data_IF_031397181623
#
_entry.id   IF_031397181623
#
_cell.length_a   1.000
_cell.length_b   1.000
_cell.length_c   1.000
_cell.angle_alpha   90.00
_cell.angle_beta   90.00
_cell.angle_gamma   90.00
#
_symmetry.space_group_name_H-M   'P 1'
#
loop_
_entity.id
_entity.type
_entity.pdbx_description
1 polymer ?
#
# COMPACT_ATOMS: atom_id res chain seq x y z
N UNK A 1 -19.74 18.30 7.13
CA UNK A 1 -21.22 18.02 6.18
C UNK A 1 -21.32 16.66 5.52
N UNK A 2 -22.45 15.94 5.55
CA UNK A 2 -22.02 15.09 4.64
C UNK A 2 -21.01 13.50 5.56
N UNK A 3 -20.24 14.49 5.88
CA UNK A 3 -18.93 13.35 6.77
C UNK A 3 -19.38 12.01 7.11
N UNK A 4 -19.15 10.62 7.24
CA UNK A 4 -20.08 9.83 8.07
C UNK A 4 -18.57 9.38 8.57
N UNK A 5 -18.34 9.25 10.03
CA UNK A 5 -17.53 8.39 11.09
C UNK A 5 -18.11 6.88 11.42
N UNK A 6 -17.05 6.23 11.04
CA UNK A 6 -17.22 4.73 11.42
C UNK A 6 -16.04 4.51 12.09
N UNK A 7 -16.75 3.33 13.03
CA UNK A 7 -15.22 2.53 13.80
C UNK A 7 -15.46 1.42 13.26
N UNK A 8 -14.31 0.65 12.95
CA UNK A 8 -13.70 -0.52 12.32
C UNK A 8 -12.45 -0.69 13.22
N UNK A 9 -12.38 -2.44 13.27
CA UNK A 9 -12.00 -3.20 13.67
C UNK A 9 -10.57 -3.46 13.22
N UNK A 10 -9.63 -2.90 13.67
CA UNK A 10 -8.31 -3.69 12.47
C UNK A 10 -7.35 -4.90 13.22
N UNK A 11 -6.40 -4.81 12.39
CA UNK A 11 -5.50 -6.11 12.59
C UNK A 11 -4.40 -5.68 13.58
N UNK A 12 -3.84 -4.44 13.79
CA UNK A 12 -3.21 -3.95 14.41
C UNK A 12 -2.72 -2.77 15.30
N UNK A 13 -4.26 -2.15 14.85
CA UNK A 13 -4.17 -0.95 15.56
C UNK A 13 -5.57 -1.24 16.56
N UNK A 14 -6.76 -1.83 16.90
CA UNK A 14 -7.64 -2.54 17.40
C UNK A 14 -8.33 -1.54 17.02
N UNK A 15 -9.23 -1.02 17.53
CA UNK A 15 -10.56 -0.46 17.21
C UNK A 15 -10.26 1.13 16.73
N UNK A 16 -10.85 1.86 15.67
CA UNK A 16 -10.22 2.99 14.93
C UNK A 16 -11.57 3.27 14.61
N UNK A 17 -11.49 5.01 14.92
CA UNK A 17 -12.73 5.60 13.87
C UNK A 17 -12.59 6.18 12.62
N UNK A 18 -12.76 5.67 11.40
CA UNK A 18 -12.49 6.28 10.48
C UNK A 18 -13.69 7.05 9.60
N UNK A 19 -13.42 8.26 8.00
CA UNK A 19 -14.15 8.67 7.46
C UNK A 19 -14.35 8.03 6.62
N UNK A 20 -15.70 7.80 6.24
CA UNK A 20 -15.75 6.66 4.94
C UNK A 20 -15.41 7.54 3.53
N UNK A 21 -15.33 9.01 3.58
CA UNK A 21 -15.37 9.10 2.48
C UNK A 21 -13.58 9.04 2.24
N UNK A 22 -12.61 8.58 2.74
CA UNK A 22 -11.55 7.99 2.61
C UNK A 22 -11.28 6.60 2.28
N UNK A 23 -12.40 5.64 2.50
CA UNK A 23 -12.08 4.42 2.36
C UNK A 23 -11.80 4.30 0.29
N UNK A 24 -10.57 3.59 0.14
CA UNK A 24 -10.36 2.87 -1.04
C UNK A 24 -10.83 1.60 -1.37
N UNK A 25 -11.33 1.86 -2.79
CA UNK A 25 -12.07 0.60 -3.62
C UNK A 25 -11.07 0.28 -4.38
N UNK A 26 -10.84 -1.22 -4.34
CA UNK A 26 -9.88 -2.39 -5.14
C UNK A 26 -10.82 -3.00 -6.24
N UNK A 27 -11.21 -2.81 -7.39
CA UNK A 27 -12.25 -2.92 -8.24
C UNK A 27 -11.91 -4.50 -8.21
N UNK A 28 -10.63 -5.16 -8.31
CA UNK A 28 -9.95 -6.29 -8.20
C UNK A 28 -9.30 -6.66 -7.00
N UNK A 29 -9.79 -6.45 -5.55
CA UNK A 29 -9.27 -6.44 -4.73
C UNK A 29 -7.71 -7.03 -4.75
N UNK A 30 -7.33 -7.66 -3.81
CA UNK A 30 -6.13 -8.44 -3.36
C UNK A 30 -5.45 -9.23 -3.77
N UNK A 31 -4.39 -9.51 -4.26
CA UNK A 31 -4.43 -10.86 -4.66
C UNK A 31 -4.33 -11.75 -3.33
N UNK A 32 -5.27 -13.05 -2.97
CA UNK A 32 -5.38 -13.62 -2.07
C UNK A 32 -6.61 -13.51 -1.50
N UNK A 33 -7.50 -12.23 -2.00
CA UNK A 33 -8.09 -12.01 -1.03
C UNK A 33 -8.92 -10.86 -2.21
N UNK A 34 -9.61 -11.58 -3.27
CA UNK A 34 -10.24 -11.14 -4.29
C UNK A 34 -12.00 -10.45 -3.81
N UNK A 35 -12.67 -11.27 -2.77
CA UNK A 35 -13.88 -10.93 -2.07
C UNK A 35 -13.84 -9.66 -1.52
N UNK A 36 -12.31 -8.67 -0.62
CA UNK A 36 -12.28 -7.48 0.13
C UNK A 36 -11.90 -6.84 -0.98
N UNK A 37 -12.62 -5.61 -1.06
CA UNK A 37 -12.52 -4.65 -1.79
C UNK A 37 -12.51 -3.33 -1.42
N UNK A 38 -12.44 -2.86 0.03
CA UNK A 38 -13.02 -1.62 1.01
C UNK A 38 -11.69 -1.45 1.76
N UNK A 39 -10.96 -1.06 1.36
CA UNK A 39 -9.71 -0.88 2.58
C UNK A 39 -9.56 0.45 2.65
N UNK A 40 -8.24 1.00 3.98
CA UNK A 40 -8.68 2.35 4.34
C UNK A 40 -7.32 2.38 4.78
N UNK A 41 -6.28 3.62 4.55
CA UNK A 41 -4.63 3.76 4.34
C UNK A 41 -4.91 4.41 6.31
N UNK A 42 -3.76 3.80 7.07
CA UNK A 42 -3.96 4.59 8.32
C UNK A 42 -2.67 4.35 8.89
N UNK A 43 -1.96 5.57 9.35
CA UNK A 43 -0.91 5.64 10.08
C UNK A 43 -0.01 4.71 11.44
N UNK A 44 1.04 3.93 11.03
CA UNK A 44 1.09 3.14 12.05
C UNK A 44 2.01 4.10 12.93
N UNK A 45 2.93 4.58 12.34
CA UNK A 45 4.04 5.37 13.12
C UNK A 45 4.67 6.53 12.55
N UNK A 46 5.00 7.48 13.42
CA UNK A 46 4.90 9.12 12.62
C UNK A 46 6.61 8.89 12.68
N UNK A 47 7.27 7.84 12.53
CA UNK A 47 8.40 8.36 12.68
C UNK A 47 9.32 7.21 11.24
N UNK A 48 8.50 6.36 10.95
CA UNK A 48 8.70 5.56 10.07
C UNK A 48 7.86 5.48 9.32
N UNK A 49 8.70 5.15 7.72
CA UNK A 49 7.75 5.16 6.39
C UNK A 49 6.49 4.25 5.73
N UNK A 50 5.85 4.22 7.37
CA UNK A 50 4.88 2.60 7.07
C UNK A 50 3.63 3.19 6.95
N UNK A 51 2.46 2.54 6.46
CA UNK A 51 1.12 3.02 7.18
C UNK A 51 0.64 1.38 6.96
N UNK A 52 -0.85 1.56 7.41
CA UNK A 52 -1.59 0.25 7.63
C UNK A 52 -2.52 0.17 6.08
N UNK A 53 -2.82 -0.60 5.29
CA UNK A 53 -3.92 -0.98 4.26
C UNK A 53 -5.07 -1.77 5.09
N UNK A 54 -5.86 -1.41 5.69
CA UNK A 54 -6.68 -2.46 6.29
C UNK A 54 -8.06 -2.37 5.87
N UNK A 55 -8.38 -3.37 5.57
CA UNK A 55 -9.81 -3.90 4.91
C UNK A 55 -11.10 -3.30 6.12
N UNK A 56 -11.76 -2.93 5.62
CA UNK A 56 -13.08 -1.84 6.44
C UNK A 56 -14.57 -3.20 6.85
N UNK A 57 -13.79 -4.38 5.83
CA UNK A 57 -14.71 -5.62 5.55
C UNK A 57 -14.09 -6.69 6.87
N UNK A 58 -13.04 -6.66 6.76
CA UNK A 58 -12.69 -7.62 7.89
C UNK A 58 -11.53 -7.23 8.47
N UNK A 59 -11.55 -7.80 9.97
CA UNK A 59 -10.37 -6.97 10.82
C UNK A 59 -9.16 -7.70 10.60
N UNK A 60 -8.86 -9.06 10.32
CA UNK A 60 -8.09 -9.55 10.30
C UNK A 60 -6.99 -9.63 8.98
N UNK A 61 -7.62 -8.75 8.01
CA UNK A 61 -7.01 -8.32 6.65
C UNK A 61 -6.36 -6.80 7.17
N UNK A 62 -5.13 -6.75 7.16
CA UNK A 62 -4.44 -5.79 7.04
C UNK A 62 -3.39 -5.35 6.93
N UNK A 63 -2.43 -4.96 5.85
CA UNK A 63 -1.22 -5.14 5.35
C UNK A 63 -0.36 -3.80 5.59
N UNK A 64 0.79 -3.88 6.27
CA UNK A 64 1.57 -3.01 6.38
C UNK A 64 2.39 -2.52 5.06
N UNK A 65 2.56 -1.44 4.79
CA UNK A 65 2.93 -0.95 3.32
C UNK A 65 3.43 -0.05 3.86
N UNK A 66 4.52 -0.06 2.69
CA UNK A 66 5.79 1.69 2.67
C UNK A 66 5.71 2.17 1.31
N UNK A 67 6.50 3.41 1.95
CA UNK A 67 7.03 4.22 0.68
C UNK A 67 8.54 3.23 -0.09
N UNK A 68 8.14 2.81 -1.24
CA UNK A 68 9.28 1.70 -1.65
C UNK A 68 10.91 3.04 -1.74
N UNK A 69 10.18 4.50 -2.42
CA UNK A 69 11.29 4.98 -2.48
C UNK A 69 12.06 5.66 -1.31
N UNK A 70 11.60 5.22 -0.11
CA UNK A 70 12.29 5.42 1.13
C UNK A 70 13.44 4.73 1.37
N UNK A 71 13.53 3.06 0.61
CA UNK A 71 14.27 2.09 0.47
C UNK A 71 15.05 2.30 -0.89
N UNK A 72 14.53 2.75 -1.36
CA UNK A 72 15.17 2.15 -3.02
C UNK A 72 14.96 3.28 -3.62
N UNK A 73 15.83 4.51 -3.70
CA UNK A 73 15.57 5.91 -4.34
C UNK A 73 15.34 5.85 -6.03
N UNK A 74 15.70 4.58 -6.61
CA UNK A 74 15.92 4.95 -7.95
C UNK A 74 14.78 3.78 -8.34
N UNK A 75 14.04 3.83 -7.43
CA UNK A 75 12.80 2.47 -7.93
C UNK A 75 11.46 3.57 -8.75
N UNK A 76 11.58 2.52 -10.16
CA UNK A 76 10.56 3.50 -10.95
C UNK A 76 10.70 2.33 -11.97
N UNK A 77 9.15 2.71 -12.31
CA UNK A 77 8.36 2.48 -13.36
C UNK A 77 7.26 3.01 -14.09
N UNK A 78 6.90 2.55 -15.16
CA UNK A 78 5.69 2.59 -15.97
C UNK A 78 4.21 2.29 -15.75
N UNK A 79 3.45 2.99 -15.45
CA UNK A 79 1.94 2.31 -15.38
C UNK A 79 1.33 1.96 -16.88
N UNK A 80 0.62 0.79 -17.19
CA UNK A 80 0.14 0.53 -18.89
C UNK A 80 -0.71 1.50 -18.74
N UNK A 81 -1.29 1.51 -19.71
CA UNK A 81 -2.75 2.12 -20.39
C UNK A 81 -3.69 1.63 -19.32
N UNK A 82 -3.93 0.60 -19.62
CA UNK A 82 -4.92 -0.23 -19.20
C UNK A 82 -4.55 0.20 -17.41
N UNK A 83 -3.85 0.30 -16.68
CA UNK A 83 -3.35 0.59 -14.93
C UNK A 83 -4.13 2.09 -15.02
N UNK A 84 -4.11 3.03 -16.17
CA UNK A 84 -4.06 4.36 -15.80
C UNK A 84 -5.36 4.39 -16.03
N UNK A 85 -6.12 3.25 -16.83
CA UNK A 85 -7.31 3.46 -17.18
C UNK A 85 -8.68 2.80 -15.83
N UNK A 86 -7.99 1.80 -15.35
CA UNK A 86 -8.77 1.14 -14.08
C UNK A 86 -8.57 2.43 -12.95
N UNK A 87 -7.70 2.91 -12.95
CA UNK A 87 -7.73 3.83 -11.45
C UNK A 87 -7.86 5.58 -12.17
N UNK A 88 -8.31 5.10 -13.29
CA UNK A 88 -8.77 7.17 -13.55
C UNK A 88 -7.95 7.67 -13.22
N UNK A 89 -6.99 7.85 -13.94
CA UNK A 89 -5.42 8.64 -13.54
C UNK A 89 -5.41 9.95 -14.47
N UNK A 90 -5.53 10.85 -14.18
CA UNK A 90 -5.36 11.89 -15.20
C UNK A 90 -3.88 12.60 -15.28
N UNK A 91 -3.71 12.91 -13.60
CA UNK A 91 -2.31 13.71 -13.69
C UNK A 91 -1.13 12.73 -12.44
N UNK A 92 -0.16 12.76 -12.98
CA UNK A 92 0.55 11.67 -12.11
C UNK A 92 0.70 12.05 -10.47
N UNK A 93 0.69 13.43 -10.03
CA UNK A 93 0.55 13.83 -8.91
C UNK A 93 -0.78 13.54 -8.08
N UNK A 94 -1.90 12.67 -8.48
CA UNK A 94 -2.89 11.43 -7.85
C UNK A 94 -2.33 10.83 -7.36
N UNK A 95 -1.40 10.29 -7.75
CA UNK A 95 -0.71 8.74 -7.56
C UNK A 95 0.33 8.61 -6.50
N UNK A 96 0.14 7.15 -5.55
CA UNK A 96 0.83 6.95 -4.55
C UNK A 96 1.14 5.66 -4.88
N UNK A 97 2.42 5.04 -4.53
CA UNK A 97 2.67 4.26 -4.74
C UNK A 97 3.60 3.85 -3.27
N UNK A 98 2.86 2.13 -3.61
CA UNK A 98 3.23 1.66 -1.72
C UNK A 98 3.88 0.33 -1.98
N UNK A 99 5.05 -0.18 -1.23
CA UNK A 99 5.09 -1.58 -1.27
C UNK A 99 4.93 -2.49 -0.27
N UNK A 100 4.04 -3.17 -0.18
CA UNK A 100 3.57 -4.34 0.93
C UNK A 100 5.08 -4.85 1.93
N UNK A 101 5.11 -4.56 3.13
CA UNK A 101 6.29 -4.78 3.80
C UNK A 101 5.74 -6.60 4.09
N UNK A 102 6.60 -7.30 4.68
CA UNK A 102 6.40 -9.01 4.97
C UNK A 102 7.45 -8.68 6.38
N UNK A 103 6.62 -8.42 7.75
CA UNK A 103 7.62 -8.03 8.81
C UNK A 103 8.05 -9.58 9.23
N UNK A 104 9.25 -8.99 9.60
CA UNK A 104 10.17 -10.15 10.86
C UNK A 104 9.50 -10.17 12.43
N UNK A 105 11.06 -10.44 12.85
CA UNK A 105 10.74 -10.31 14.12
C UNK A 105 11.60 -8.70 14.61
N UNK A 106 12.32 -7.81 13.55
CA UNK A 106 12.60 -6.69 13.85
C UNK A 106 12.24 -6.34 12.67
N UNK A 107 12.47 -4.83 12.45
CA UNK A 107 11.99 -4.17 11.27
C UNK A 107 13.41 -4.11 9.95
N UNK A 108 14.39 -4.42 10.92
CA UNK A 108 15.20 -3.95 10.28
C UNK A 108 15.29 -5.54 9.27
N UNK A 109 15.00 -6.71 9.53
CA UNK A 109 15.13 -8.31 9.11
C UNK A 109 13.75 -8.13 8.70
N UNK A 110 12.72 -6.98 8.06
CA UNK A 110 11.79 -7.29 7.31
C UNK A 110 12.34 -6.75 5.21
N UNK A 111 11.09 -7.91 4.75
CA UNK A 111 11.39 -6.87 3.25
C UNK A 111 10.19 -6.37 2.79
N UNK A 112 10.28 -5.48 1.86
CA UNK A 112 9.31 -5.35 0.82
C UNK A 112 8.86 -5.55 -0.36
N UNK A 113 7.54 -5.55 -0.59
CA UNK A 113 7.72 -6.27 -1.97
C UNK A 113 7.90 -5.48 -3.55
N UNK A 114 8.47 -4.89 -3.73
CA UNK A 114 8.97 -3.90 -5.18
C UNK A 114 8.57 -4.76 -6.47
N UNK A 115 8.45 -6.15 -6.69
CA UNK A 115 7.74 -6.10 -7.78
C UNK A 115 6.32 -6.20 -8.03
N UNK A 116 5.53 -6.17 -6.87
CA UNK A 116 3.75 -5.81 -7.01
C UNK A 116 3.51 -4.87 -6.11
N UNK A 117 3.90 -3.40 -6.71
CA UNK A 117 3.50 -2.78 -5.84
C UNK A 117 1.95 -2.23 -5.86
N UNK A 118 1.28 -1.48 -4.87
CA UNK A 118 -0.02 -1.20 -4.58
C UNK A 118 0.01 0.81 -5.18
N UNK A 119 -0.76 0.50 -6.37
CA UNK A 119 -0.85 2.10 -6.75
C UNK A 119 -2.56 2.66 -6.51
N UNK A 120 -2.39 3.77 -5.66
CA UNK A 120 -2.85 4.65 -5.45
C UNK A 120 -3.93 5.95 -6.19
N UNK A 121 -4.92 6.44 -6.53
CA UNK A 121 -5.13 7.24 -6.78
C UNK A 121 -5.92 7.79 -5.79
N UNK A 122 -5.44 9.14 -5.14
CA UNK A 122 -5.99 9.50 -4.07
C UNK A 122 -6.94 10.91 -4.23
N UNK A 123 -7.32 10.88 -5.51
CA UNK A 123 -8.81 11.86 -5.82
C UNK A 123 -9.81 10.95 -6.07
N UNK A 124 -9.65 10.10 -6.48
CA UNK A 124 -10.86 9.20 -7.03
C UNK A 124 -11.03 7.96 -5.89
N UNK A 125 -9.90 7.81 -4.93
CA UNK A 125 -10.26 6.33 -4.25
C UNK A 125 -10.44 5.20 -4.42
N UNK A 126 -9.24 5.32 -5.27
CA UNK A 126 -9.44 3.63 -6.19
C UNK A 126 -8.07 3.57 -6.17
N UNK A 127 -7.53 2.10 -6.02
CA UNK A 127 -6.82 1.20 -5.69
C UNK A 127 -6.17 -0.23 -6.72
N UNK A 128 -4.89 -0.65 -6.66
CA UNK A 128 -5.11 -1.85 -7.64
C UNK A 128 -3.37 -1.80 -7.32
N UNK A 129 -3.17 -3.75 -7.27
CA UNK A 129 -1.57 -3.74 -6.91
C UNK A 129 -1.46 -3.98 -8.32
N UNK A 130 -0.06 -3.78 -9.11
CA UNK A 130 0.39 -4.04 -10.65
C UNK A 130 1.55 -5.22 -10.11
N UNK A 131 1.89 -5.98 -11.21
CA UNK A 131 2.90 -7.16 -11.18
C UNK A 131 3.90 -6.49 -11.99
N UNK A 132 5.22 -6.38 -11.76
CA UNK A 132 6.50 -5.31 -12.56
C UNK A 132 7.03 -6.85 -13.20
N UNK A 133 7.40 -6.48 -14.37
CA UNK A 133 8.15 -7.78 -15.24
C UNK A 133 9.22 -8.21 -14.61
N UNK A 134 10.24 -6.91 -14.60
CA UNK A 134 11.50 -6.81 -14.38
C UNK A 134 11.41 -7.35 -12.36
N UNK A 135 11.45 -8.79 -12.36
CA UNK A 135 11.89 -9.20 -11.04
C UNK A 135 13.50 -9.16 -10.36
N UNK A 136 14.56 -9.41 -11.18
CA UNK A 136 16.08 -9.04 -10.75
C UNK A 136 16.06 -7.60 -10.38
N UNK A 137 15.27 -6.54 -11.07
CA UNK A 137 15.58 -5.30 -10.96
C UNK A 137 14.70 -4.35 -9.53
N UNK A 138 13.76 -5.51 -9.42
CA UNK A 138 12.21 -5.24 -8.26
C UNK A 138 12.04 -6.41 -7.89
N UNK A 139 12.66 -7.06 -6.47
CA UNK A 139 12.45 -8.09 -6.19
C UNK A 139 10.91 -7.85 -5.28
N UNK A 140 10.69 -9.54 -5.28
CA UNK A 140 9.27 -9.75 -3.76
C UNK A 140 9.70 -9.38 -2.72
N UNK A 141 11.41 -9.25 -2.23
CA UNK A 141 11.41 -9.34 -0.83
C UNK A 141 13.06 -9.08 -0.73
N UNK A 142 12.46 -7.74 -1.50
CA UNK A 142 13.74 -6.58 -1.09
C UNK A 142 14.06 -6.28 -0.05
N UNK A 143 15.22 -6.47 0.81
CA UNK A 143 15.67 -6.54 2.48
C UNK A 143 15.78 -4.70 2.80
N UNK A 144 15.47 -4.35 3.99
CA UNK A 144 15.37 -3.12 4.58
C UNK A 144 16.51 -2.91 4.53
N UNK A 145 17.11 -3.83 5.29
CA UNK A 145 18.37 -3.89 5.89
C UNK A 145 19.28 -3.32 4.80
N UNK A 146 18.99 -3.97 3.71
CA UNK A 146 20.38 -3.61 2.89
C UNK A 146 20.13 -2.06 2.40
N UNK A 147 19.05 -1.43 2.18
CA UNK A 147 18.49 -0.16 1.61
C UNK A 147 19.01 0.78 2.80
N UNK A 148 19.07 0.35 4.06
CA UNK A 148 19.65 0.88 5.64
C UNK A 148 20.94 0.81 5.41
N UNK A 149 21.56 0.00 5.54
CA UNK A 149 23.07 -0.42 5.45
C UNK A 149 23.56 0.29 3.99
N UNK A 150 22.96 0.52 2.95
CA UNK A 150 23.72 1.40 2.18
C UNK A 150 23.66 3.25 2.45
N UNK A 151 22.70 3.17 3.54
CA UNK A 151 22.41 5.22 3.73
C UNK A 151 24.38 5.32 4.17
N UNK A 152 25.09 3.99 4.66
CA UNK A 152 26.18 4.70 5.18
C UNK A 152 27.41 4.98 4.67
#
# INVERSE_FOLDING_TARGET
KGEKCMRINTKFLGEVEINESEILTFNQGLPGFPEYRQFILLSLDADLPLALLQSTEEATIGFVIAFPFAFKQDYAFDLSEEDKEDLHIEKEEEVLTYSIVTLQETFADSTINLLAPVIINTNKKLGKQIVLQDSKAYPLRFPIKQAVGSAK
#
